data_IF_461248651509
#
_entry.id   IF_461248651509
#
_cell.length_a   1.000
_cell.length_b   1.000
_cell.length_c   1.000
_cell.angle_alpha   90.00
_cell.angle_beta   90.00
_cell.angle_gamma   90.00
#
_symmetry.space_group_name_H-M   'P 1'
#
loop_
_entity.id
_entity.type
_entity.pdbx_description
1 polymer ?
#
# COMPACT_ATOMS: atom_id res chain seq x y z
N UNK A 1 23.40 4.42 15.36
CA UNK A 1 23.51 5.54 15.97
C UNK A 1 23.58 6.44 14.96
N UNK A 2 24.47 6.45 14.55
CA UNK A 2 25.27 7.53 13.18
C UNK A 2 24.18 7.35 12.15
N UNK A 3 23.99 6.75 11.34
CA UNK A 3 22.51 6.77 10.30
C UNK A 3 21.29 7.52 10.88
N UNK A 4 21.23 6.77 11.75
CA UNK A 4 19.49 7.78 12.38
C UNK A 4 19.97 8.82 12.91
N UNK A 5 20.74 9.41 12.92
CA UNK A 5 21.34 10.82 13.65
C UNK A 5 21.19 11.46 12.00
N UNK A 6 22.11 10.97 10.92
CA UNK A 6 21.85 11.85 10.04
C UNK A 6 20.22 11.78 9.40
N UNK A 7 20.13 10.71 9.10
CA UNK A 7 18.32 10.64 8.46
C UNK A 7 17.96 12.20 9.58
N UNK A 8 18.18 12.09 10.50
CA UNK A 8 17.47 13.02 11.33
C UNK A 8 17.77 14.37 10.88
N UNK A 9 18.82 14.61 10.56
CA UNK A 9 19.24 16.14 10.09
C UNK A 9 18.72 16.12 8.77
N UNK A 10 18.78 15.53 7.76
CA UNK A 10 18.41 15.81 6.52
C UNK A 10 16.84 15.80 6.72
N UNK A 11 16.19 15.19 7.72
CA UNK A 11 14.46 15.44 7.98
C UNK A 11 14.10 16.81 8.11
N UNK A 12 15.12 16.93 8.91
CA UNK A 12 15.04 18.34 9.73
C UNK A 12 15.29 19.54 8.07
N UNK A 13 16.12 19.46 7.65
CA UNK A 13 16.39 20.20 6.49
C UNK A 13 15.73 20.02 5.28
N UNK A 14 15.06 19.16 4.72
CA UNK A 14 14.35 18.61 3.47
C UNK A 14 12.54 19.43 4.11
N UNK A 15 12.40 20.29 3.58
CA UNK A 15 11.13 20.67 3.15
C UNK A 15 9.72 20.24 2.16
N UNK A 16 10.33 19.58 1.26
CA UNK A 16 9.49 18.26 0.58
C UNK A 16 10.36 16.72 0.58
N UNK A 17 9.28 16.44 0.98
CA UNK A 17 10.04 14.94 1.54
C UNK A 17 8.67 13.86 0.94
N UNK A 18 9.50 12.97 0.43
CA UNK A 18 8.66 12.18 -0.33
C UNK A 18 8.80 10.23 0.26
N UNK A 19 7.79 9.59 1.08
CA UNK A 19 8.02 8.66 1.71
C UNK A 19 7.00 7.00 1.03
N UNK A 20 8.03 6.58 0.31
CA UNK A 20 8.21 5.60 -0.70
C UNK A 20 7.97 4.16 0.50
N UNK A 21 6.57 3.77 0.58
CA UNK A 21 6.37 2.50 1.44
C UNK A 21 5.28 1.08 0.99
N UNK A 22 6.13 0.03 1.52
CA UNK A 22 5.58 -1.08 1.20
C UNK A 22 4.53 -1.74 2.28
N UNK A 23 4.80 -3.09 2.59
CA UNK A 23 4.06 -3.41 3.58
C UNK A 23 4.71 -4.19 4.56
N UNK A 24 6.39 -3.93 4.63
CA UNK A 24 6.83 -3.64 6.01
C UNK A 24 6.52 -2.95 6.68
N UNK A 25 6.25 -1.60 6.49
CA UNK A 25 5.80 -0.15 7.62
C UNK A 25 4.46 -0.82 8.52
N UNK A 26 3.89 -1.59 7.93
CA UNK A 26 2.30 -2.08 8.10
C UNK A 26 2.64 -3.02 9.37
N UNK A 27 3.76 -4.07 9.15
CA UNK A 27 3.83 -5.28 10.15
C UNK A 27 3.52 -4.44 12.09
N UNK A 28 4.03 -3.74 12.52
CA UNK A 28 4.04 -3.10 13.75
C UNK A 28 2.84 -3.26 14.52
N UNK A 29 1.54 -2.61 13.23
CA UNK A 29 0.12 -2.42 12.75
C UNK A 29 -0.20 -3.90 13.44
N UNK A 30 0.12 -5.11 13.21
CA UNK A 30 -0.38 -6.27 13.06
C UNK A 30 -1.01 -6.91 11.72
N UNK A 31 -0.47 -6.36 10.51
CA UNK A 31 -0.96 -6.66 9.20
C UNK A 31 0.74 -7.14 8.75
N UNK A 32 0.93 -8.52 8.53
CA UNK A 32 2.18 -9.24 7.76
C UNK A 32 2.25 -8.80 6.35
N UNK A 33 3.48 -8.23 6.08
CA UNK A 33 3.85 -8.50 4.71
C UNK A 33 3.66 -9.39 3.98
N UNK A 34 4.22 -9.67 2.79
CA UNK A 34 3.81 -10.74 1.65
C UNK A 34 4.89 -11.75 1.76
N UNK A 35 6.17 -11.81 1.84
CA UNK A 35 7.54 -12.36 1.03
C UNK A 35 8.46 -12.69 2.15
N UNK A 36 8.34 -11.96 3.60
CA UNK A 36 9.37 -12.76 4.68
C UNK A 36 8.67 -14.20 4.83
N UNK A 37 9.24 -14.91 6.11
CA UNK A 37 9.02 -16.22 6.37
C UNK A 37 7.74 -16.20 7.18
N UNK A 38 7.87 -14.99 7.33
CA UNK A 38 6.03 -14.98 8.41
C UNK A 38 4.85 -13.77 7.45
N UNK A 39 5.74 -14.17 6.27
CA UNK A 39 4.63 -13.02 5.34
C UNK A 39 3.69 -14.27 4.75
N UNK A 40 2.43 -13.15 4.00
CA UNK A 40 1.23 -14.05 3.17
C UNK A 40 1.61 -15.16 2.29
N UNK A 41 2.39 -14.87 1.41
CA UNK A 41 3.01 -15.60 0.73
C UNK A 41 3.57 -16.77 1.17
N UNK A 42 4.11 -17.05 2.14
CA UNK A 42 4.60 -18.39 3.48
C UNK A 42 3.60 -18.80 3.78
N UNK A 43 2.61 -18.43 4.04
CA UNK A 43 1.59 -18.93 5.02
C UNK A 43 1.27 -20.47 4.34
N UNK A 44 1.13 -21.48 5.00
CA UNK A 44 0.26 -22.91 4.24
C UNK A 44 -0.95 -23.08 5.22
N UNK A 45 -1.19 -22.53 3.33
CA UNK A 45 -2.65 -22.09 3.83
C UNK A 45 -3.47 -23.82 2.91
N UNK A 46 -4.79 -23.49 3.87
CA UNK A 46 -5.78 -24.70 2.99
C UNK A 46 -6.31 -24.19 1.92
N UNK A 47 -5.80 -23.24 1.15
CA UNK A 47 -5.61 -23.12 -0.47
C UNK A 47 -4.96 -23.91 -1.69
N UNK A 48 -5.80 -24.43 -2.31
CA UNK A 48 -4.47 -24.80 -3.54
C UNK A 48 -4.05 -24.46 -4.26
N UNK A 49 -4.46 -23.24 -3.85
CA UNK A 49 -3.73 -22.16 -5.19
C UNK A 49 -2.93 -21.26 -4.60
N UNK A 50 -1.48 -20.74 -5.02
CA UNK A 50 -1.11 -19.21 -4.37
C UNK A 50 -1.50 -18.30 -4.17
N UNK A 51 -1.05 -17.51 -3.44
CA UNK A 51 -1.99 -15.86 -3.01
C UNK A 51 -1.51 -14.97 -4.27
N UNK A 52 -0.73 -14.84 -5.09
CA UNK A 52 -0.58 -14.13 -5.96
C UNK A 52 -1.62 -14.42 -6.73
N UNK A 53 -2.30 -16.08 -6.71
CA UNK A 53 -3.14 -16.21 -8.23
C UNK A 53 -3.87 -15.99 -7.42
N UNK A 54 -4.39 -16.29 -6.27
CA UNK A 54 -5.70 -15.49 -5.72
C UNK A 54 -6.25 -14.48 -5.68
N UNK A 55 -4.95 -13.15 -5.70
CA UNK A 55 -5.29 -12.05 -5.61
C UNK A 55 -5.05 -11.33 -7.35
N UNK A 56 -5.58 -12.31 -8.57
CA UNK A 56 -5.18 -12.03 -9.68
C UNK A 56 -6.09 -11.51 -10.50
N UNK A 57 -6.42 -10.99 -11.49
CA UNK A 57 -7.95 -10.96 -12.03
C UNK A 57 -8.79 -11.69 -12.37
N UNK A 58 -7.90 -12.78 -13.52
CA UNK A 58 -8.27 -13.95 -13.71
C UNK A 58 -8.58 -14.74 -12.90
N UNK A 59 -8.14 -14.61 -11.41
CA UNK A 59 -9.15 -15.57 -10.65
C UNK A 59 -10.37 -15.16 -10.02
N UNK A 60 -10.34 -13.97 -9.99
CA UNK A 60 -11.28 -13.17 -9.53
C UNK A 60 -12.19 -13.16 -10.56
N UNK A 61 -12.48 -13.15 -11.89
CA UNK A 61 -13.52 -13.41 -12.84
C UNK A 61 -13.78 -14.79 -12.42
N UNK A 62 -13.12 -15.97 -12.35
CA UNK A 62 -13.16 -17.75 -12.37
C UNK A 62 -13.68 -18.08 -10.90
N UNK A 63 -13.10 -17.75 -10.40
CA UNK A 63 -13.07 -18.49 -8.90
C UNK A 63 -14.10 -17.02 -7.69
N UNK A 64 -14.73 -16.45 -7.76
CA UNK A 64 -15.23 -15.29 -7.26
C UNK A 64 -15.87 -15.41 -5.72
N UNK A 65 -16.07 -16.69 -5.23
CA UNK A 65 -16.56 -16.75 -4.24
C UNK A 65 -15.20 -17.17 -3.17
N UNK A 66 -14.02 -17.69 -3.73
CA UNK A 66 -12.91 -18.47 -3.08
C UNK A 66 -12.16 -17.21 -3.36
N UNK A 67 -11.91 -16.10 -3.69
CA UNK A 67 -11.77 -15.05 -4.45
C UNK A 67 -12.39 -14.10 -2.88
N UNK A 68 -13.54 -14.02 -2.61
CA UNK A 68 -14.12 -13.32 -1.53
C UNK A 68 -13.00 -14.28 -0.47
N UNK A 69 -13.04 -15.38 0.03
CA UNK A 69 -13.14 -16.32 1.10
C UNK A 69 -11.40 -15.96 1.75
N UNK A 70 -10.84 -16.16 0.90
CA UNK A 70 -9.49 -14.90 0.80
C UNK A 70 -8.98 -13.36 0.94
N UNK A 71 -9.89 -13.34 0.11
CA UNK A 71 -9.63 -11.54 0.42
C UNK A 71 -10.28 -10.93 1.77
N UNK A 72 -11.31 -11.81 2.35
CA UNK A 72 -12.08 -11.44 3.70
C UNK A 72 -11.18 -11.71 4.75
N UNK A 73 -10.35 -12.94 4.63
CA UNK A 73 -9.76 -13.59 6.06
C UNK A 73 -8.36 -13.17 5.59
N UNK A 74 -7.55 -12.97 4.82
CA UNK A 74 -6.51 -12.45 4.49
C UNK A 74 -5.83 -11.19 3.99
N UNK A 75 -6.60 -10.23 3.62
CA UNK A 75 -6.42 -8.74 2.70
C UNK A 75 -6.95 -7.84 3.75
N UNK A 76 -7.96 -8.18 4.39
CA UNK A 76 -8.94 -7.10 5.70
C UNK A 76 -8.43 -7.24 6.95
N UNK A 77 -7.25 -6.02 7.62
CA UNK A 77 -7.24 -6.10 8.85
C UNK A 77 -8.15 -4.92 9.97
N UNK A 78 -9.45 -5.08 9.84
CA UNK A 78 -10.21 -4.47 10.83
C UNK A 78 -9.61 -3.71 12.00
N UNK A 79 -8.66 -4.42 12.34
CA UNK A 79 -8.67 -3.95 13.79
C UNK A 79 -7.30 -3.10 14.11
N UNK A 80 -6.40 -3.34 12.68
CA UNK A 80 -5.34 -2.63 12.80
C UNK A 80 -5.02 -0.84 12.54
N UNK A 81 -4.38 -0.29 13.04
CA UNK A 81 -4.24 0.86 13.37
C UNK A 81 -2.76 1.12 13.08
N UNK A 82 -2.68 2.53 12.71
CA UNK A 82 -1.36 3.78 12.53
C UNK A 82 -0.39 3.38 13.29
N UNK A 83 0.93 2.97 13.15
CA UNK A 83 2.26 2.82 14.23
C UNK A 83 2.75 3.66 14.17
N UNK A 84 3.34 4.26 15.41
CA UNK A 84 4.47 5.20 15.59
C UNK A 84 5.37 5.55 14.06
N UNK A 85 4.89 4.80 13.01
CA UNK A 85 5.85 5.38 11.53
C UNK A 85 4.98 6.18 11.02
N UNK A 86 3.82 6.18 10.63
CA UNK A 86 2.62 6.31 10.08
C UNK A 86 2.06 7.72 10.70
N UNK A 87 2.09 7.78 12.15
CA UNK A 87 2.08 9.06 13.12
C UNK A 87 3.37 9.92 12.78
N UNK A 88 4.35 9.88 12.53
CA UNK A 88 5.30 10.32 12.59
C UNK A 88 5.06 11.16 10.73
N UNK A 89 5.03 10.52 10.16
CA UNK A 89 5.08 11.52 8.68
C UNK A 89 3.82 12.33 8.65
N UNK A 90 3.00 11.71 9.40
CA UNK A 90 1.87 12.67 9.55
C UNK A 90 1.96 13.92 10.45
N UNK A 91 2.53 14.05 11.45
CA UNK A 91 2.91 14.91 12.29
C UNK A 91 4.27 15.77 11.29
N UNK A 92 5.07 15.01 10.49
CA UNK A 92 6.02 16.08 10.12
C UNK A 92 4.73 16.95 9.01
N UNK A 93 3.31 16.51 8.52
CA UNK A 93 2.86 17.69 7.59
C UNK A 93 1.75 18.77 8.63
N UNK A 94 1.63 17.97 9.93
CA UNK A 94 1.44 18.99 10.86
C UNK A 94 2.50 20.50 11.73
N UNK A 95 3.45 19.99 11.25
CA UNK A 95 4.97 20.97 11.26
C UNK A 95 5.24 21.71 10.61
N UNK A 96 4.38 21.83 8.83
CA UNK A 96 4.75 22.59 8.20
C UNK A 96 5.24 22.16 7.13
N UNK A 97 5.94 20.85 7.23
CA UNK A 97 6.72 20.01 5.50
C UNK A 97 5.61 20.11 4.74
N UNK A 98 5.97 19.42 3.34
CA UNK A 98 5.10 19.03 2.09
C UNK A 98 5.81 17.70 1.91
N UNK A 99 4.95 16.67 2.93
CA UNK A 99 5.38 15.36 2.95
C UNK A 99 4.10 15.16 1.94
N UNK A 100 4.53 13.66 1.17
CA UNK A 100 4.11 13.07 -0.23
C UNK A 100 3.86 11.65 0.55
N UNK A 101 2.88 10.91 0.33
CA UNK A 101 3.11 9.60 0.77
C UNK A 101 2.87 8.75 -0.48
N UNK A 102 3.84 8.15 -0.98
CA UNK A 102 3.17 6.92 -2.24
C UNK A 102 3.55 5.74 -1.77
N UNK A 103 2.36 5.01 -1.44
CA UNK A 103 2.22 3.72 -0.87
C UNK A 103 1.84 2.68 -1.71
N UNK A 104 2.62 1.52 -1.80
CA UNK A 104 1.35 0.08 -2.24
C UNK A 104 1.10 -0.68 -1.01
N UNK A 105 0.78 0.13 -0.05
CA UNK A 105 -0.35 -0.98 0.54
C UNK A 105 -1.73 -0.10 0.70
N UNK A 106 -2.18 -1.33 0.58
CA UNK A 106 -4.13 -1.23 0.90
C UNK A 106 -4.77 -0.59 1.53
N UNK A 107 -4.05 -0.86 3.17
CA UNK A 107 -4.45 -0.68 4.34
C UNK A 107 -4.81 0.33 5.14
N UNK A 108 -4.64 1.47 3.93
CA UNK A 108 -5.10 3.19 4.29
C UNK A 108 -4.67 3.96 6.01
N UNK A 109 -3.79 3.27 6.35
CA UNK A 109 -3.23 3.33 7.44
C UNK A 109 -2.39 4.96 7.16
N UNK A 110 -1.87 5.14 6.69
CA UNK A 110 -1.30 6.89 6.36
C UNK A 110 -2.35 7.65 6.23
N UNK A 111 -3.41 7.34 5.86
CA UNK A 111 -4.89 8.14 6.04
C UNK A 111 -5.40 8.29 7.18
N UNK A 112 -5.51 6.95 7.80
CA UNK A 112 -5.75 6.78 9.10
C UNK A 112 -4.81 7.81 10.19
N UNK A 113 -3.53 7.84 10.09
CA UNK A 113 -2.96 8.61 10.71
C UNK A 113 -2.99 9.89 10.66
N UNK A 114 -3.52 10.70 9.49
CA UNK A 114 -3.81 11.96 8.94
C UNK A 114 -3.24 12.46 8.70
N UNK A 115 -1.94 11.84 7.61
CA UNK A 115 -1.69 12.34 6.18
C UNK A 115 -2.23 12.58 5.19
N UNK A 116 -2.33 13.66 4.50
CA UNK A 116 -3.25 14.13 3.84
C UNK A 116 -2.89 14.40 2.14
N UNK A 117 -1.77 14.07 1.78
CA UNK A 117 -1.31 14.20 0.77
C UNK A 117 -0.51 12.33 0.28
N UNK A 118 -1.30 11.61 0.15
CA UNK A 118 -1.38 9.83 0.07
C UNK A 118 -1.69 9.23 -1.14
N UNK A 119 -0.80 8.60 -1.82
CA UNK A 119 -0.97 8.07 -3.34
C UNK A 119 -1.24 6.57 -3.11
N UNK A 120 -2.05 5.79 -3.00
CA UNK A 120 -2.66 4.43 -2.85
C UNK A 120 -2.31 3.70 -4.03
N UNK A 121 -0.89 3.33 -4.87
CA UNK A 121 -0.88 3.01 -6.13
C UNK A 121 -1.79 1.61 -6.12
N UNK A 122 -1.54 0.89 -5.34
CA UNK A 122 -2.30 -0.13 -5.15
C UNK A 122 -3.94 -0.62 -4.75
N UNK A 123 -4.46 0.93 -5.06
CA UNK A 123 -5.68 1.04 -4.26
C UNK A 123 -5.76 0.75 -2.85
N UNK A 124 -7.43 0.71 -2.38
CA UNK A 124 -7.72 0.54 -0.86
C UNK A 124 -8.67 -0.46 -0.54
N UNK A 125 -8.51 -1.27 0.56
CA UNK A 125 -9.78 -1.97 1.05
C UNK A 125 -10.76 -1.21 1.62
N UNK A 126 -10.25 -0.35 2.08
CA UNK A 126 -11.55 0.76 2.39
C UNK A 126 -12.82 1.27 1.41
N UNK A 127 -12.48 1.05 0.23
CA UNK A 127 -13.18 1.83 -1.15
C UNK A 127 -13.33 0.08 -1.69
N UNK A 128 -14.78 0.12 -2.18
CA UNK A 128 -15.13 -0.97 -3.28
C UNK A 128 -16.65 -0.58 -3.80
N UNK A 129 -16.49 -0.95 -5.20
CA UNK A 129 -17.31 -0.21 -6.31
C UNK A 129 -18.06 -1.67 -6.54
N UNK A 130 -19.60 -1.27 -7.00
CA UNK A 130 -20.20 -1.68 -8.17
C UNK A 130 -19.60 -1.87 -9.35
N UNK A 131 -19.11 -3.50 -9.99
CA UNK A 131 -18.90 -3.13 -11.20
C UNK A 131 -19.59 -2.58 -12.55
N UNK A 132 -20.92 -2.73 -11.70
CA UNK A 132 -22.05 -2.47 -13.33
C UNK A 132 -22.25 -0.88 -13.43
N UNK A 133 -22.68 -0.14 -11.69
CA UNK A 133 -23.05 1.10 -11.18
C UNK A 133 -22.10 2.12 -10.41
N UNK A 134 -21.11 1.26 -10.31
CA UNK A 134 -20.18 2.37 -9.94
C UNK A 134 -20.42 2.31 -8.51
N UNK A 135 -21.54 2.17 -8.03
CA UNK A 135 -22.01 2.38 -6.38
C UNK A 135 -21.10 2.28 -5.45
N UNK A 136 -20.70 2.92 -4.77
CA UNK A 136 -19.62 2.37 -3.93
C UNK A 136 -20.31 2.31 -2.72
N UNK A 137 -19.32 1.38 -2.24
CA UNK A 137 -19.17 0.21 -0.68
C UNK A 137 -18.33 0.57 0.08
N UNK A 138 -18.29 0.80 1.26
CA UNK A 138 -17.18 0.37 2.53
C UNK A 138 -16.47 -0.90 2.55
N UNK A 139 -15.69 -1.18 3.23
CA UNK A 139 -15.23 -2.00 3.66
C UNK A 139 -15.89 -2.90 4.63
N UNK A 140 -16.80 -2.54 5.74
CA UNK A 140 -17.70 -3.24 6.57
C UNK A 140 -18.74 -3.75 5.72
N UNK A 141 -19.42 -2.82 4.93
CA UNK A 141 -20.40 -3.79 3.79
C UNK A 141 -19.67 -5.06 3.38
N UNK A 142 -18.63 -5.59 2.99
CA UNK A 142 -18.08 -5.99 2.49
C UNK A 142 -17.61 -7.56 3.31
N UNK A 143 -17.42 -7.25 4.79
CA UNK A 143 -17.00 -7.65 5.79
C UNK A 143 -18.51 -8.83 6.26
N UNK A 144 -19.66 -8.28 6.30
CA UNK A 144 -21.01 -8.01 6.59
C UNK A 144 -21.63 -9.22 5.76
N UNK A 145 -21.17 -9.02 4.20
CA UNK A 145 -21.69 -10.03 3.41
C UNK A 145 -21.39 -11.38 3.29
N UNK A 146 -22.18 -12.44 3.48
CA UNK A 146 -21.82 -13.90 3.28
C UNK A 146 -21.74 -14.09 1.66
N UNK A 147 -20.44 -14.37 1.62
CA UNK A 147 -20.14 -15.45 0.10
C UNK A 147 -19.70 -13.60 -0.53
N UNK A 148 -20.29 -13.95 -2.11
CA UNK A 148 -19.96 -12.56 -2.90
C UNK A 148 -20.83 -11.20 -2.66
N UNK A 149 -20.25 -10.21 -2.13
CA UNK A 149 -21.13 -9.20 -2.03
C UNK A 149 -21.78 -8.59 -3.44
N UNK A 150 -22.94 -8.09 -3.69
CA UNK A 150 -23.60 -7.64 -4.31
C UNK A 150 -24.64 -6.25 -4.22
N UNK A 151 -24.55 -5.46 -5.12
CA UNK A 151 -24.70 -4.63 -4.88
C UNK A 151 -26.26 -4.03 -4.88
N UNK A 152 -26.96 -3.41 -4.19
CA UNK A 152 -27.99 -3.35 -3.50
C UNK A 152 -28.73 -2.58 -4.35
N UNK A 153 -28.31 -1.48 -5.45
CA UNK A 153 -29.04 -1.02 -6.41
C UNK A 153 -29.29 -1.90 -7.86
N UNK A 154 -28.19 -2.85 -8.49
CA UNK A 154 -28.47 -3.31 -9.54
C UNK A 154 -27.52 -5.02 -9.61
N UNK A 155 -27.58 -5.13 -8.24
CA UNK A 155 -27.34 -6.50 -8.00
C UNK A 155 -25.61 -7.03 -8.83
N UNK A 156 -25.16 -6.14 -9.65
CA UNK A 156 -23.71 -6.58 -10.07
C UNK A 156 -23.15 -6.75 -8.88
N UNK A 157 -21.93 -7.18 -9.09
CA UNK A 157 -20.51 -7.46 -7.96
C UNK A 157 -20.33 -6.30 -7.43
N UNK A 158 -19.84 -6.09 -5.95
CA UNK A 158 -18.90 -5.34 -5.66
C UNK A 158 -17.84 -5.14 -5.14
N UNK A 159 -17.24 -4.53 -6.70
CA UNK A 159 -15.58 -5.40 -6.26
C UNK A 159 -14.59 -4.38 -5.43
N UNK A 160 -13.66 -4.69 -4.24
CA UNK A 160 -12.87 -3.98 -4.14
C UNK A 160 -12.31 -3.34 -5.03
N UNK A 161 -11.65 -1.55 -4.46
CA UNK A 161 -11.05 -0.92 -5.41
C UNK A 161 -9.21 -1.21 -4.63
N UNK A 162 -8.67 -2.36 -5.04
CA UNK A 162 -7.39 -3.31 -5.27
C UNK A 162 -6.87 -3.18 -6.15
N UNK A 163 -5.86 -3.16 -6.55
CA UNK A 163 -5.47 -3.49 -7.92
C UNK A 163 -4.77 -4.65 -7.98
N UNK A 164 -5.57 -5.70 -8.75
CA UNK A 164 -5.30 -7.08 -8.98
C UNK A 164 -4.18 -7.33 -9.70
N UNK A 165 -3.33 -8.49 -9.60
CA UNK A 165 -2.31 -8.57 -10.30
C UNK A 165 -2.76 -9.11 -11.83
N UNK A 166 -2.48 -8.66 -12.72
CA UNK A 166 -2.98 -8.47 -14.20
C UNK A 166 -3.92 -7.21 -14.64
N UNK A 167 -4.43 -6.40 -13.65
CA UNK A 167 -4.97 -5.05 -13.71
C UNK A 167 -3.72 -3.92 -13.83
N UNK A 168 -4.43 -2.81 -14.51
CA UNK A 168 -3.33 -1.23 -14.63
C UNK A 168 -3.66 -0.73 -13.65
N UNK A 169 -2.47 0.28 -13.04
CA UNK A 169 -2.62 1.04 -12.10
C UNK A 169 -3.25 2.56 -12.42
N UNK A 170 -4.09 2.74 -11.77
CA UNK A 170 -5.00 4.29 -12.08
C UNK A 170 -3.81 5.35 -12.16
N UNK A 171 -3.93 6.27 -13.79
CA UNK A 171 -2.98 7.02 -14.51
C UNK A 171 -3.10 8.01 -13.57
N UNK A 172 -4.16 8.99 -12.89
CA UNK A 172 -3.85 9.74 -11.93
C UNK A 172 -3.35 9.70 -10.65
N UNK A 173 -3.70 8.07 -10.21
CA UNK A 173 -2.66 8.39 -8.91
C UNK A 173 -0.76 7.82 -9.30
N UNK A 174 -0.53 7.38 -10.12
CA UNK A 174 0.69 7.08 -10.96
C UNK A 174 1.64 8.25 -11.46
N UNK A 175 0.72 9.20 -11.84
CA UNK A 175 1.16 10.88 -12.23
C UNK A 175 1.45 11.31 -11.20
N UNK A 176 0.69 11.56 -10.43
CA UNK A 176 0.48 12.04 -8.93
C UNK A 176 1.90 11.47 -8.10
N UNK A 177 2.17 10.67 -8.04
CA UNK A 177 2.75 9.67 -7.17
C UNK A 177 4.37 10.07 -7.62
N UNK A 178 4.48 10.13 -9.62
CA UNK A 178 5.55 10.39 -9.81
C UNK A 178 6.01 11.53 -9.58
N UNK A 179 5.24 12.56 -9.63
CA UNK A 179 5.40 14.30 -9.74
C UNK A 179 5.98 14.42 -8.29
N UNK A 180 5.48 13.86 -7.38
CA UNK A 180 5.79 13.34 -5.62
C UNK A 180 6.82 13.57 -5.62
N UNK A 181 7.30 12.42 -6.10
CA UNK A 181 8.44 11.60 -5.84
C UNK A 181 10.04 12.07 -6.88
N UNK A 182 9.40 12.93 -8.03
CA UNK A 182 10.22 13.99 -8.67
C UNK A 182 10.56 15.00 -8.23
N UNK A 183 9.49 15.74 -7.34
CA UNK A 183 9.91 17.06 -6.91
C UNK A 183 10.53 16.72 -4.97
N UNK A 184 10.56 15.92 -4.45
CA UNK A 184 11.41 15.29 -3.31
C UNK A 184 12.55 16.08 -3.15
N UNK A 185 12.77 16.48 -2.07
CA UNK A 185 14.29 17.04 -1.74
C UNK A 185 14.94 15.70 -0.65
N UNK A 186 13.53 14.91 -0.13
CA UNK A 186 14.64 13.91 0.84
C UNK A 186 13.42 12.45 0.17
N UNK A 187 14.06 11.54 -0.47
CA UNK A 187 13.42 10.10 -0.52
C UNK A 187 13.55 9.38 0.51
N UNK A 188 12.62 9.25 0.93
CA UNK A 188 12.54 8.07 2.22
C UNK A 188 11.56 6.60 1.80
N UNK A 189 12.21 5.55 1.36
CA UNK A 189 11.83 4.27 1.29
C UNK A 189 11.65 3.17 2.61
N UNK A 190 10.70 2.50 2.91
CA UNK A 190 10.03 1.78 4.16
C UNK A 190 9.58 0.58 3.59
N UNK A 191 10.23 -0.23 3.95
CA UNK A 191 9.18 -1.61 4.12
C UNK A 191 9.00 -1.71 3.06
N UNK A 192 9.95 -2.36 2.05
CA UNK A 192 9.85 -2.43 0.61
C UNK A 192 10.44 -3.47 0.34
N UNK A 193 10.56 -4.46 -0.83
CA UNK A 193 11.64 -5.37 -1.29
C UNK A 193 12.59 -4.85 -2.68
N UNK A 194 11.21 -3.62 -3.22
CA UNK A 194 11.10 -3.16 -4.33
C UNK A 194 11.19 -4.35 -5.74
N UNK A 195 10.06 -4.71 -5.08
CA UNK A 195 10.47 -6.12 -6.15
C UNK A 195 8.86 -6.58 -7.13
N UNK A 196 7.96 -5.44 -6.73
CA UNK A 196 7.07 -5.22 -7.54
C UNK A 196 6.59 -4.10 -8.50
N UNK A 197 6.67 -4.60 -10.06
CA UNK A 197 6.65 -3.79 -11.00
C UNK A 197 5.44 -3.30 -11.05
N UNK A 198 4.63 -2.14 -11.85
CA UNK A 198 5.96 -1.29 -11.94
C UNK A 198 6.03 -0.50 -11.09
N UNK A 199 5.36 -0.52 -9.81
CA UNK A 199 5.48 0.46 -8.57
C UNK A 199 6.95 0.79 -8.21
N UNK A 200 8.01 -0.63 -8.14
CA UNK A 200 9.36 -0.32 -7.61
C UNK A 200 9.67 0.29 -8.72
N UNK A 201 9.75 0.62 -9.81
CA UNK A 201 10.14 1.32 -10.84
C UNK A 201 9.98 2.88 -10.50
N UNK A 202 9.07 3.33 -9.81
CA UNK A 202 9.54 4.69 -9.32
C UNK A 202 9.98 5.66 -8.96
N UNK A 203 10.24 5.00 -7.42
CA UNK A 203 11.73 5.33 -7.34
C UNK A 203 12.56 5.86 -8.36
N UNK A 204 13.04 5.32 -9.30
CA UNK A 204 14.14 5.77 -10.64
C UNK A 204 13.80 7.32 -10.77
N UNK A 205 12.18 7.95 -10.86
CA UNK A 205 12.06 8.98 -10.73
C UNK A 205 12.55 10.16 -10.09
N UNK A 206 13.10 9.97 -8.88
CA UNK A 206 13.63 10.77 -8.31
C UNK A 206 14.79 11.32 -8.60
N UNK A 207 14.91 12.87 -8.09
CA UNK A 207 16.06 13.62 -8.73
C UNK A 207 16.80 14.59 -7.74
N UNK A 208 16.51 14.21 -6.27
CA UNK A 208 16.92 14.90 -5.68
C UNK A 208 18.25 14.68 -5.04
N UNK A 209 18.95 14.66 -4.32
CA UNK A 209 20.29 14.32 -3.71
C UNK A 209 20.37 13.14 -2.78
N UNK A 210 19.35 13.16 -1.74
CA UNK A 210 19.19 12.51 -0.41
C UNK A 210 18.48 11.15 -0.32
N UNK A 211 18.92 10.12 -0.45
CA UNK A 211 17.43 8.64 -0.52
C UNK A 211 17.97 8.09 0.60
N UNK A 212 16.97 7.84 1.66
CA UNK A 212 17.16 6.95 2.84
C UNK A 212 16.32 5.54 2.77
N UNK A 213 17.25 4.65 2.75
CA UNK A 213 16.43 3.37 2.74
C UNK A 213 15.92 2.39 4.21
N UNK A 214 14.49 2.46 4.66
CA UNK A 214 14.68 1.80 6.14
C UNK A 214 13.79 0.70 5.77
N UNK A 215 14.86 -0.87 6.03
CA UNK A 215 14.14 -2.12 5.40
C UNK A 215 15.25 -3.42 6.37
N UNK A 216 14.46 -4.22 6.66
CA UNK A 216 14.65 -5.13 7.25
C UNK A 216 15.72 -6.10 6.40
N UNK A 217 15.54 -6.50 5.53
CA UNK A 217 16.12 -7.03 4.61
C UNK A 217 16.96 -6.27 3.37
N UNK A 218 18.29 -6.70 3.00
CA UNK A 218 18.89 -6.34 1.71
C UNK A 218 18.37 -6.21 0.56
N UNK A 219 17.71 -4.87 -0.07
CA UNK A 219 17.82 -4.65 -1.34
C UNK A 219 18.33 -4.78 -2.36
N UNK A 220 18.06 -4.30 -3.69
CA UNK A 220 19.18 -4.49 -5.18
C UNK A 220 19.28 -2.45 -4.92
N UNK A 221 18.63 -1.83 -4.24
CA UNK A 221 18.63 -0.52 -4.46
C UNK A 221 19.48 -0.08 -3.10
N UNK A 222 20.39 -1.11 -2.06
CA UNK A 222 21.30 -0.31 -1.15
C UNK A 222 22.42 0.53 -1.85
N UNK A 223 22.71 -0.35 -2.80
CA UNK A 223 23.88 0.81 -3.43
C UNK A 223 23.88 2.08 -3.90
N UNK A 224 23.00 2.21 -3.76
CA UNK A 224 22.13 4.21 -3.79
C UNK A 224 21.91 4.72 -2.30
N UNK A 225 21.90 4.35 -1.37
CA UNK A 225 21.42 4.80 0.04
C UNK A 225 22.80 5.06 0.61
#
# INVERSE_FOLDING_TARGET
MEKVLELKKEIEKAQKICVFTGAGISCPSGIPDFRSADGLYNEKGDYEYSPEEMISHTFFVRNTNLFYDFYKSKMIYEAAKPNKAHIFFANLEKQGKAVSVVTQNIDSLHTMAGSSNVFEIHGSVKRNYCICCKEFYDEKYILECDGVPHCKKCDGIVKPDVVLYEEGLNEQTVEGAIAAIREAELLIIIGTSLAVYPAASFVSYFKGEKIALINKAKTDFDKRT
#
